data_IF_223762734666
#
_entry.id   IF_223762734666
#
_cell.length_a   1.000
_cell.length_b   1.000
_cell.length_c   1.000
_cell.angle_alpha   90.00
_cell.angle_beta   90.00
_cell.angle_gamma   90.00
#
_symmetry.space_group_name_H-M   'P 1'
#
loop_
_entity.id
_entity.type
_entity.pdbx_description
1 polymer ?
#
# COMPACT_ATOMS: atom_id res chain seq x y z
N UNK A 1 -24.22 -24.91 12.57
CA UNK A 1 -22.97 -23.82 11.66
C UNK A 1 -23.04 -24.26 10.24
N UNK A 2 -23.62 -23.80 8.92
CA UNK A 2 -23.56 -24.15 8.18
C UNK A 2 -22.23 -23.83 7.09
N UNK A 3 -21.40 -24.65 7.04
CA UNK A 3 -20.18 -24.36 6.05
C UNK A 3 -20.70 -23.68 4.28
N UNK A 4 -21.24 -22.90 4.09
CA UNK A 4 -21.18 -22.17 2.47
C UNK A 4 -20.16 -22.74 1.82
N UNK A 5 -20.27 -24.01 1.12
CA UNK A 5 -19.70 -24.42 0.28
C UNK A 5 -19.73 -23.48 -0.64
N UNK A 6 -18.43 -22.31 -1.26
CA UNK A 6 -17.98 -21.76 -2.01
C UNK A 6 -17.91 -22.16 -3.07
N UNK A 7 -18.76 -22.82 -4.11
CA UNK A 7 -18.78 -22.67 -5.63
C UNK A 7 -17.66 -22.07 -6.19
N UNK A 8 -16.56 -23.01 -6.42
CA UNK A 8 -15.74 -22.43 -7.58
C UNK A 8 -16.12 -22.03 -8.56
N UNK A 9 -15.76 -21.14 -9.46
CA UNK A 9 -16.27 -20.70 -10.86
C UNK A 9 -15.37 -21.17 -11.43
N UNK A 10 -15.90 -21.84 -13.11
CA UNK A 10 -14.93 -22.37 -14.25
C UNK A 10 -13.76 -21.10 -13.89
N UNK A 11 -12.37 -21.22 -13.56
CA UNK A 11 -11.96 -20.05 -13.70
C UNK A 11 -11.14 -19.75 -12.70
N UNK A 12 -11.36 -20.50 -11.25
CA UNK A 12 -10.63 -20.04 -9.98
C UNK A 12 -9.45 -20.94 -9.94
N UNK A 13 -9.44 -22.79 -10.82
CA UNK A 13 -8.28 -22.70 -10.96
C UNK A 13 -6.93 -22.04 -11.41
N UNK A 14 -7.35 -21.13 -12.22
CA UNK A 14 -5.91 -20.36 -12.86
C UNK A 14 -5.62 -18.80 -11.79
N UNK A 15 -6.19 -18.97 -11.24
CA UNK A 15 -5.91 -18.31 -9.81
C UNK A 15 -5.09 -18.89 -8.76
N UNK A 16 -4.47 -19.82 -8.70
CA UNK A 16 -4.20 -20.36 -7.34
C UNK A 16 -2.63 -20.28 -6.70
N UNK A 17 -1.90 -19.57 -7.68
CA UNK A 17 -1.37 -18.32 -7.17
C UNK A 17 -1.48 -17.36 -6.28
N UNK A 18 -2.84 -16.74 -6.30
CA UNK A 18 -3.15 -15.69 -5.15
C UNK A 18 -3.99 -16.21 -4.46
N UNK A 19 -3.74 -15.95 -3.12
CA UNK A 19 -4.49 -16.30 -1.48
C UNK A 19 -5.87 -16.12 -2.16
N UNK A 20 -6.42 -16.62 -2.17
CA UNK A 20 -8.29 -16.04 -2.03
C UNK A 20 -8.39 -15.24 -1.17
N UNK A 21 -7.79 -15.65 0.52
CA UNK A 21 -8.04 -14.94 1.60
C UNK A 21 -7.39 -13.57 1.42
N UNK A 22 -6.66 -13.19 1.02
CA UNK A 22 -5.93 -11.88 1.31
C UNK A 22 -6.35 -11.17 -0.29
N UNK A 23 -6.55 -11.95 -1.23
CA UNK A 23 -6.98 -11.57 -2.39
C UNK A 23 -8.00 -10.32 -2.38
N UNK A 24 -8.00 -8.85 -2.93
CA UNK A 24 -9.34 -8.41 -3.46
C UNK A 24 -9.84 -7.72 -4.65
N UNK A 25 -10.43 -7.99 -5.91
CA UNK A 25 -10.80 -7.46 -6.99
C UNK A 25 -10.85 -5.66 -6.83
N UNK A 26 -10.74 -5.35 -8.23
CA UNK A 26 -10.16 -3.82 -7.80
C UNK A 26 -11.37 -3.00 -9.17
N UNK A 27 -12.27 -4.16 -9.34
CA UNK A 27 -13.00 -3.42 -10.22
C UNK A 27 -14.16 -2.34 -9.93
N UNK A 28 -14.57 -2.06 -8.86
CA UNK A 28 -14.63 -1.21 -8.07
C UNK A 28 -14.17 0.47 -7.93
N UNK A 29 -13.05 0.55 -7.85
CA UNK A 29 -12.13 1.49 -8.05
C UNK A 29 -11.11 1.58 -9.18
N UNK A 30 -11.52 1.23 -10.22
CA UNK A 30 -11.24 1.71 -11.27
C UNK A 30 -10.26 0.85 -12.32
N UNK A 31 -9.85 -0.24 -11.98
CA UNK A 31 -8.63 -1.10 -12.02
C UNK A 31 -9.38 -2.49 -12.48
N UNK A 32 -10.61 -2.63 -13.44
CA UNK A 32 -10.93 -3.63 -14.01
C UNK A 32 -10.07 -4.68 -14.66
N UNK A 33 -10.51 -6.12 -13.71
CA UNK A 33 -9.68 -7.02 -14.54
C UNK A 33 -8.16 -7.51 -13.77
N UNK A 34 -8.00 -6.27 -12.56
CA UNK A 34 -6.90 -6.45 -11.37
C UNK A 34 -7.19 -6.70 -10.29
N UNK A 35 -6.68 -7.80 -9.60
CA UNK A 35 -6.74 -7.95 -8.07
C UNK A 35 -5.71 -7.31 -7.30
N UNK A 36 -5.84 -7.14 -5.88
CA UNK A 36 -4.84 -6.47 -4.93
C UNK A 36 -4.62 -7.94 -4.58
N UNK A 37 -3.86 -8.53 -4.05
CA UNK A 37 -2.73 -9.74 -3.28
C UNK A 37 -1.87 -9.36 -2.29
N UNK A 38 -2.02 -9.74 -1.46
CA UNK A 38 -1.16 -9.77 0.03
C UNK A 38 0.09 -10.52 -0.41
N UNK A 39 1.35 -10.80 -0.26
CA UNK A 39 2.69 -11.48 -0.30
C UNK A 39 3.44 -11.50 0.79
N UNK A 40 4.01 -12.35 0.99
CA UNK A 40 5.57 -11.74 1.86
C UNK A 40 6.65 -12.14 0.84
N UNK A 41 7.31 -10.96 1.13
CA UNK A 41 8.41 -11.21 0.54
C UNK A 41 9.73 -11.83 1.81
N UNK A 42 10.82 -11.88 1.33
CA UNK A 42 11.86 -13.15 1.65
C UNK A 42 12.47 -12.55 2.95
N UNK A 43 12.13 -11.44 3.17
CA UNK A 43 12.77 -10.99 5.13
C UNK A 43 11.20 -10.91 5.55
N UNK A 44 9.97 -11.48 5.15
CA UNK A 44 9.09 -12.01 5.96
C UNK A 44 8.02 -10.76 5.99
N UNK A 45 8.22 -9.59 5.58
CA UNK A 45 7.72 -8.22 5.66
C UNK A 45 6.13 -8.81 4.63
N UNK A 46 5.06 -7.86 4.95
CA UNK A 46 3.89 -8.28 3.88
C UNK A 46 3.80 -7.29 2.97
N UNK A 47 3.64 -7.45 1.64
CA UNK A 47 3.59 -6.23 0.79
C UNK A 47 2.62 -6.59 -0.15
N UNK A 48 2.05 -5.60 -0.51
CA UNK A 48 0.17 -5.74 -1.81
C UNK A 48 1.29 -5.29 -3.03
N UNK A 49 0.83 -6.26 -3.72
CA UNK A 49 0.74 -6.56 -5.14
C UNK A 49 -0.60 -6.13 -5.73
N UNK A 50 -0.52 -5.55 -7.06
CA UNK A 50 -1.35 -5.07 -7.80
C UNK A 50 -1.14 -6.25 -8.90
N UNK A 51 -2.37 -7.51 -9.33
CA UNK A 51 -1.89 -8.76 -10.14
C UNK A 51 -3.15 -8.43 -11.52
N UNK A 52 -2.63 -8.17 -12.42
CA UNK A 52 -3.25 -8.48 -14.03
C UNK A 52 -3.33 -9.87 -13.86
N UNK A 53 -4.93 -10.11 -13.91
CA UNK A 53 -5.71 -11.50 -14.05
C UNK A 53 -5.17 -12.04 -15.33
N UNK A 54 -5.48 -11.47 -16.49
CA UNK A 54 -5.41 -11.53 -18.07
C UNK A 54 -4.15 -12.02 -18.26
N UNK A 55 -3.17 -11.54 -17.42
CA UNK A 55 -1.77 -11.32 -17.87
C UNK A 55 -0.71 -12.82 -16.74
N UNK A 56 -1.70 -13.27 -16.23
CA UNK A 56 -0.89 -14.17 -15.11
C UNK A 56 -0.19 -14.93 -15.87
N UNK A 57 -0.60 -15.62 -16.49
CA UNK A 57 0.08 -17.00 -17.52
C UNK A 57 0.83 -16.61 -18.99
N UNK A 58 1.06 -15.09 -19.32
CA UNK A 58 1.78 -14.78 -20.21
C UNK A 58 3.45 -14.55 -19.82
N UNK A 59 3.85 -15.49 -20.73
CA UNK A 59 5.51 -15.41 -20.49
C UNK A 59 6.33 -14.57 -21.33
N UNK A 60 5.20 -13.57 -22.21
CA UNK A 60 5.98 -12.14 -22.66
C UNK A 60 5.59 -11.33 -22.09
N UNK A 61 5.54 -11.19 -20.92
CA UNK A 61 4.95 -9.95 -20.38
C UNK A 61 6.50 -9.41 -19.86
N UNK A 62 6.80 -8.28 -19.83
CA UNK A 62 7.84 -7.87 -19.18
C UNK A 62 7.31 -7.49 -17.52
N UNK A 63 8.28 -8.55 -16.94
CA UNK A 63 7.91 -8.28 -15.40
C UNK A 63 8.44 -7.05 -14.59
N UNK A 64 8.93 -6.26 -15.55
CA UNK A 64 9.82 -4.94 -15.13
C UNK A 64 10.92 -5.38 -14.45
N UNK A 65 12.18 -4.17 -13.91
CA UNK A 65 13.25 -4.90 -13.23
C UNK A 65 13.00 -5.46 -12.13
N UNK A 66 13.82 -6.56 -12.05
CA UNK A 66 14.13 -7.17 -11.14
C UNK A 66 14.45 -6.73 -9.66
N UNK A 67 14.94 -5.56 -10.34
CA UNK A 67 15.52 -4.70 -8.88
C UNK A 67 15.60 -3.17 -8.84
N UNK A 68 13.81 -2.69 -9.00
CA UNK A 68 13.67 -1.65 -9.10
C UNK A 68 13.83 -0.99 -8.24
N UNK A 69 14.33 0.14 -8.12
CA UNK A 69 14.61 1.44 -6.86
C UNK A 69 13.51 1.22 -5.82
N UNK A 70 13.21 0.93 -5.27
CA UNK A 70 12.09 0.64 -3.97
C UNK A 70 11.62 2.14 -3.66
N UNK A 71 12.55 2.95 -3.74
CA UNK A 71 12.68 4.43 -3.31
C UNK A 71 12.54 5.23 -4.46
N UNK A 72 11.64 5.29 -5.67
CA UNK A 72 11.54 6.62 -6.83
C UNK A 72 11.37 7.78 -5.89
N UNK A 73 12.09 8.18 -4.96
CA UNK A 73 12.29 9.64 -4.89
C UNK A 73 12.06 10.90 -5.85
N UNK A 74 11.26 10.95 -6.36
CA UNK A 74 11.01 11.46 -7.39
C UNK A 74 10.20 12.08 -7.72
N UNK A 75 10.05 13.44 -8.56
CA UNK A 75 8.85 14.07 -9.07
C UNK A 75 7.86 13.09 -10.35
N UNK A 76 6.72 12.47 -10.00
CA UNK A 76 5.99 11.74 -10.69
C UNK A 76 5.90 12.17 -12.36
N UNK A 77 6.21 10.93 -12.89
CA UNK A 77 6.13 11.62 -14.30
C UNK A 77 4.98 12.39 -14.70
N UNK A 78 4.67 13.64 -15.85
CA UNK A 78 4.09 14.30 -16.02
C UNK A 78 2.26 13.74 -16.68
N UNK A 79 2.26 12.27 -16.93
CA UNK A 79 1.38 11.98 -16.91
C UNK A 79 0.22 11.85 -15.68
N UNK A 80 0.85 11.23 -14.39
CA UNK A 80 0.75 11.11 -13.10
C UNK A 80 0.47 12.19 -12.33
N UNK A 81 1.23 13.34 -12.81
CA UNK A 81 1.17 15.00 -12.09
C UNK A 81 -0.27 15.26 -12.20
N UNK A 82 -0.98 15.67 -13.66
CA UNK A 82 -2.33 15.95 -13.73
C UNK A 82 -3.65 15.33 -13.46
N UNK A 83 -3.27 13.61 -13.04
CA UNK A 83 -5.02 12.73 -11.99
C UNK A 83 -4.54 13.13 -11.10
N UNK A 84 -5.65 13.47 -10.12
CA UNK A 84 -6.10 14.15 -8.79
C UNK A 84 -5.68 13.23 -8.13
N UNK A 85 -4.05 13.57 -7.26
CA UNK A 85 -3.57 13.40 -6.25
C UNK A 85 -4.33 13.25 -5.07
N UNK A 86 -4.76 12.86 -4.07
CA UNK A 86 -5.22 13.58 -3.17
C UNK A 86 -4.62 14.98 -2.65
N UNK A 87 -4.62 16.27 -2.64
CA UNK A 87 -3.87 17.23 -1.92
C UNK A 87 -3.16 16.57 -0.80
N UNK A 88 -2.02 17.00 -1.07
CA UNK A 88 -1.24 16.22 0.26
C UNK A 88 -2.04 16.57 1.37
N UNK A 89 -2.14 15.95 2.45
CA UNK A 89 -2.86 16.74 4.09
C UNK A 89 -1.14 16.78 4.61
N UNK A 90 -1.73 18.17 4.96
CA UNK A 90 -0.16 18.79 5.54
C UNK A 90 0.37 18.16 6.73
N UNK A 91 1.54 17.10 6.48
CA UNK A 91 1.80 16.00 7.57
C UNK A 91 1.11 16.46 9.00
N UNK A 92 0.86 15.65 10.19
CA UNK A 92 0.63 16.13 11.36
C UNK A 92 1.97 15.93 12.18
N UNK A 93 1.83 16.38 13.30
CA UNK A 93 3.27 16.26 14.20
C UNK A 93 3.03 14.75 14.80
N UNK A 94 1.74 14.02 14.98
CA UNK A 94 2.28 12.21 15.38
C UNK A 94 2.25 12.26 16.79
N UNK A 95 2.99 13.67 17.21
CA UNK A 95 3.18 13.21 18.81
C UNK A 95 2.44 12.52 19.74
N UNK A 96 2.95 11.51 20.85
CA UNK A 96 1.72 11.51 22.21
C UNK A 96 1.27 12.39 22.73
N UNK A 97 0.19 12.35 22.75
CA UNK A 97 -0.59 13.56 24.14
C UNK A 97 -0.44 12.98 25.24
N UNK A 98 -0.60 14.00 26.28
CA UNK A 98 -0.93 13.47 27.82
C UNK A 98 -1.79 11.73 28.01
N UNK A 99 -2.28 12.08 26.94
CA UNK A 99 -3.50 10.93 27.14
C UNK A 99 -3.13 9.72 26.61
N UNK A 100 -2.01 9.78 25.49
CA UNK A 100 -1.87 8.70 24.63
C UNK A 100 -2.06 9.09 23.46
N UNK A 101 -3.14 9.88 22.95
CA UNK A 101 -3.41 9.74 21.50
C UNK A 101 -2.48 10.84 20.31
N UNK A 102 -2.34 10.51 19.56
CA UNK A 102 -1.31 11.27 18.29
C UNK A 102 -1.54 12.70 18.07
N UNK A 103 -0.98 13.20 18.14
CA UNK A 103 -1.26 14.55 17.80
C UNK A 103 -1.61 15.20 16.60
N UNK A 104 -2.40 15.81 16.34
CA UNK A 104 -3.35 16.06 15.01
C UNK A 104 -2.87 17.56 14.37
N UNK A 105 -2.15 18.23 15.17
CA UNK A 105 -1.92 19.49 14.76
C UNK A 105 -0.84 19.66 13.30
N UNK A 106 -1.18 20.26 12.53
CA UNK A 106 -0.64 20.46 11.17
C UNK A 106 0.78 21.24 10.86
N UNK A 107 1.46 20.23 10.63
CA UNK A 107 3.02 20.76 10.57
C UNK A 107 3.95 20.58 9.16
N UNK A 108 4.61 21.78 8.97
CA UNK A 108 5.83 21.26 7.90
C UNK A 108 6.32 20.94 7.99
N UNK A 109 6.93 19.87 7.03
CA UNK A 109 7.82 18.53 6.95
C UNK A 109 7.50 17.26 8.32
N UNK A 110 6.80 17.32 8.39
CA UNK A 110 6.50 15.50 9.66
C UNK A 110 7.27 16.23 10.54
N UNK A 111 7.48 17.29 10.94
CA UNK A 111 8.24 18.09 12.07
C UNK A 111 6.99 18.35 13.51
N UNK A 112 7.99 18.35 14.58
CA UNK A 112 6.97 18.49 15.89
C UNK A 112 6.20 19.66 15.86
N UNK A 113 5.58 19.78 16.47
CA UNK A 113 4.22 21.36 16.77
C UNK A 113 5.53 22.25 17.37
N UNK A 114 4.97 23.32 17.70
CA UNK A 114 5.56 23.97 19.09
C UNK A 114 5.32 23.66 20.27
N UNK A 115 4.00 22.82 20.47
CA UNK A 115 3.95 21.92 21.83
C UNK A 115 4.88 20.92 22.20
N UNK A 116 5.55 20.39 21.06
CA UNK A 116 6.03 19.30 21.02
C UNK A 116 7.53 19.40 20.58
N UNK A 117 7.68 20.37 20.38
CA UNK A 117 9.71 20.75 20.05
C UNK A 117 10.29 21.18 21.01
N UNK A 118 9.68 21.26 22.47
CA UNK A 118 10.29 21.71 22.68
C UNK A 118 10.84 20.48 24.37
N UNK A 119 9.79 19.43 23.73
CA UNK A 119 10.11 17.88 24.54
C UNK A 119 10.90 16.80 23.44
N UNK A 120 11.97 17.33 23.03
CA UNK A 120 13.17 16.38 22.31
C UNK A 120 13.98 15.72 23.71
N UNK A 121 13.73 14.32 23.48
CA UNK A 121 13.45 13.13 24.05
C UNK A 121 15.33 13.49 24.46
N UNK A 122 15.86 13.58 25.45
CA UNK A 122 17.16 13.05 26.29
C UNK A 122 17.33 11.89 25.54
N UNK A 123 18.57 12.01 24.76
CA UNK A 123 18.97 10.60 24.30
C UNK A 123 19.67 10.25 25.90
N UNK A 124 19.26 9.31 26.40
CA UNK A 124 20.03 8.41 27.34
C UNK A 124 21.16 7.96 27.06
N UNK A 125 22.45 8.16 27.49
CA UNK A 125 23.41 7.20 27.13
C UNK A 125 23.87 7.29 28.76
#
# INVERSE_FOLDING_TARGET
MARTNRETRPGDDELRFLDPTTRRPLDDVGLPGSDLAETVDADGSVVLWIVDRDRIYDRGVDLGDEQPPHDLTGALPAPWRSGSAPKPTAPVCGAPTATGKACGIRVAGGARCHHHRAAAPKESR
#
